data_IF_679613009866
#
_entry.id   IF_679613009866
#
_cell.length_a   1.000
_cell.length_b   1.000
_cell.length_c   1.000
_cell.angle_alpha   90.00
_cell.angle_beta   90.00
_cell.angle_gamma   90.00
#
_symmetry.space_group_name_H-M   'P 1'
#
loop_
_entity.id
_entity.type
_entity.pdbx_description
1 polymer ?
#
# COMPACT_ATOMS: atom_id res chain seq x y z
N UNK A 1 -50.74 -19.58 -16.13
CA UNK A 1 -49.49 -18.43 -16.23
C UNK A 1 -50.01 -18.25 -17.84
N UNK A 2 -50.79 -17.01 -18.62
CA UNK A 2 -50.29 -17.21 -19.97
C UNK A 2 -48.51 -16.80 -20.15
N UNK A 3 -48.51 -17.44 -22.00
CA UNK A 3 -47.51 -17.36 -22.68
C UNK A 3 -47.02 -16.12 -22.85
N UNK A 4 -48.10 -14.87 -22.71
CA UNK A 4 -48.01 -13.22 -22.73
C UNK A 4 -47.64 -12.30 -21.26
N UNK A 5 -47.93 -12.87 -20.39
CA UNK A 5 -47.56 -12.71 -18.84
C UNK A 5 -46.17 -13.30 -19.02
N UNK A 6 -45.48 -14.30 -19.57
CA UNK A 6 -44.02 -14.82 -19.30
C UNK A 6 -42.72 -14.05 -20.16
N UNK A 7 -43.91 -13.86 -21.29
CA UNK A 7 -42.78 -13.09 -22.12
C UNK A 7 -42.62 -11.66 -21.64
N UNK A 8 -43.36 -11.00 -21.22
CA UNK A 8 -43.65 -9.84 -20.58
C UNK A 8 -42.66 -9.13 -19.64
N UNK A 9 -42.77 -10.60 -19.00
CA UNK A 9 -41.93 -10.62 -17.16
C UNK A 9 -40.52 -10.44 -17.77
N UNK A 10 -40.45 -11.63 -19.21
CA UNK A 10 -38.78 -11.53 -19.56
C UNK A 10 -38.15 -10.24 -20.39
N UNK A 11 -39.55 -9.70 -20.65
CA UNK A 11 -39.15 -8.59 -21.53
C UNK A 11 -38.61 -7.30 -20.86
N UNK A 12 -39.59 -7.11 -19.31
CA UNK A 12 -38.64 -6.14 -18.04
C UNK A 12 -37.91 -6.46 -17.57
N UNK A 13 -37.53 -7.23 -17.19
CA UNK A 13 -36.20 -8.35 -16.87
C UNK A 13 -34.80 -7.86 -17.26
N UNK A 14 -35.11 -8.28 -18.99
CA UNK A 14 -34.06 -7.51 -20.14
C UNK A 14 -33.74 -6.38 -19.83
N UNK A 15 -34.77 -6.01 -20.03
CA UNK A 15 -34.48 -3.92 -19.87
C UNK A 15 -34.17 -3.24 -18.58
N UNK A 16 -34.52 -3.92 -17.59
CA UNK A 16 -33.96 -3.47 -16.33
C UNK A 16 -32.27 -3.89 -16.26
N UNK A 17 -31.92 -5.38 -16.97
CA UNK A 17 -30.49 -5.56 -16.65
C UNK A 17 -29.90 -4.19 -17.56
N UNK A 18 -30.42 -3.76 -18.78
CA UNK A 18 -29.85 -2.97 -19.68
C UNK A 18 -29.44 -1.99 -18.73
N UNK A 19 -30.81 -1.25 -18.49
CA UNK A 19 -30.55 0.06 -17.80
C UNK A 19 -29.23 -0.05 -16.04
N UNK A 20 -29.65 -1.10 -15.86
CA UNK A 20 -28.57 -1.31 -14.68
C UNK A 20 -26.65 -1.15 -15.11
N UNK A 21 -26.96 -2.05 -16.24
CA UNK A 21 -25.19 -1.91 -16.97
C UNK A 21 -25.08 -0.79 -17.73
N UNK A 22 -26.10 0.21 -17.97
CA UNK A 22 -25.97 1.31 -18.39
C UNK A 22 -25.45 2.70 -17.31
N UNK A 23 -25.79 2.53 -15.91
CA UNK A 23 -25.54 3.06 -14.58
C UNK A 23 -24.21 2.33 -14.03
N UNK A 24 -24.23 1.48 -14.27
CA UNK A 24 -22.87 0.90 -14.09
C UNK A 24 -21.76 1.34 -14.67
N UNK A 25 -21.78 1.21 -16.23
CA UNK A 25 -20.94 2.41 -16.76
C UNK A 25 -20.09 3.69 -16.86
N UNK A 26 -21.64 4.42 -16.38
CA UNK A 26 -21.89 5.46 -15.91
C UNK A 26 -20.77 6.19 -14.32
N UNK A 27 -20.97 5.16 -13.57
CA UNK A 27 -20.09 4.95 -12.74
C UNK A 27 -18.64 4.65 -12.79
N UNK A 28 -18.54 3.64 -13.56
CA UNK A 28 -17.27 3.13 -14.28
C UNK A 28 -16.63 4.87 -14.63
N UNK A 29 -17.12 5.58 -15.62
CA UNK A 29 -16.39 7.12 -15.97
C UNK A 29 -16.23 8.39 -14.96
N UNK A 30 -17.44 8.16 -13.70
CA UNK A 30 -16.98 9.04 -12.60
C UNK A 30 -15.73 8.30 -11.77
N UNK A 31 -15.98 7.52 -11.51
CA UNK A 31 -14.78 6.71 -10.50
C UNK A 31 -13.13 7.37 -11.67
N UNK A 32 -13.22 7.61 -12.94
CA UNK A 32 -12.11 7.73 -14.00
C UNK A 32 -12.22 8.84 -13.80
N UNK A 33 -12.95 9.76 -13.28
CA UNK A 33 -12.66 11.19 -13.36
C UNK A 33 -12.75 11.28 -11.77
N UNK A 34 -12.55 11.21 -10.43
CA UNK A 34 -12.42 10.79 -9.34
C UNK A 34 -13.74 12.03 -8.78
N UNK A 35 -14.94 11.27 -8.97
CA UNK A 35 -16.18 11.99 -8.73
C UNK A 35 -16.57 10.97 -8.26
N UNK A 36 -16.38 10.27 -7.05
CA UNK A 36 -16.50 8.95 -6.26
C UNK A 36 -18.11 9.58 -5.66
N UNK A 37 -18.58 10.58 -5.69
CA UNK A 37 -20.21 10.82 -5.09
C UNK A 37 -20.83 10.98 -6.44
N UNK A 38 -20.61 11.01 -7.51
CA UNK A 38 -21.42 10.34 -8.64
C UNK A 38 -21.15 8.89 -8.92
N UNK A 39 -20.20 8.36 -8.53
CA UNK A 39 -19.89 6.79 -8.78
C UNK A 39 -20.88 6.33 -7.79
N UNK A 40 -20.87 6.57 -6.56
CA UNK A 40 -21.64 5.84 -5.40
C UNK A 40 -22.80 6.20 -6.18
N UNK A 41 -23.35 7.32 -6.03
CA UNK A 41 -24.96 7.04 -6.85
C UNK A 41 -25.53 5.82 -7.64
N UNK A 42 -24.35 6.45 -8.72
CA UNK A 42 -24.65 5.50 -10.06
C UNK A 42 -24.77 3.77 -9.78
N UNK A 43 -24.03 3.34 -9.01
CA UNK A 43 -23.84 2.53 -8.04
C UNK A 43 -24.97 1.46 -7.15
N UNK A 44 -25.08 2.44 -6.71
CA UNK A 44 -26.09 1.98 -5.88
C UNK A 44 -27.71 2.04 -6.63
N UNK A 45 -28.17 3.31 -7.70
CA UNK A 45 -28.85 2.73 -8.49
C UNK A 45 -29.45 1.70 -9.45
N UNK A 46 -28.02 1.09 -9.63
CA UNK A 46 -27.66 0.10 -10.78
C UNK A 46 -27.94 -1.01 -9.69
N UNK A 47 -27.02 -1.23 -8.40
CA UNK A 47 -27.61 -2.56 -7.57
C UNK A 47 -29.51 -2.52 -7.15
N UNK A 48 -29.99 -1.32 -6.97
CA UNK A 48 -31.51 -1.03 -7.06
C UNK A 48 -32.25 -1.67 -8.40
N UNK A 49 -31.65 -1.57 -9.15
CA UNK A 49 -32.29 -1.51 -10.73
C UNK A 49 -32.48 -3.64 -11.12
N UNK A 50 -30.87 -3.65 -10.60
CA UNK A 50 -30.48 -5.56 -10.85
C UNK A 50 -29.90 -6.46 -9.78
N UNK A 51 -30.53 -5.86 -8.27
CA UNK A 51 -30.01 -6.58 -7.03
C UNK A 51 -29.77 -8.08 -6.96
N UNK A 52 -30.25 -8.87 -8.13
CA UNK A 52 -29.41 -9.64 -8.01
C UNK A 52 -28.09 -9.88 -9.52
N UNK A 53 -27.51 -8.92 -9.95
CA UNK A 53 -26.59 -9.03 -10.66
C UNK A 53 -25.31 -9.15 -9.91
N UNK A 54 -24.74 -10.12 -9.84
CA UNK A 54 -23.17 -10.31 -9.10
C UNK A 54 -22.11 -9.24 -9.47
N UNK A 55 -22.21 -8.87 -10.69
CA UNK A 55 -20.94 -7.97 -11.03
C UNK A 55 -21.51 -6.29 -10.87
N UNK A 56 -21.96 -5.90 -10.43
CA UNK A 56 -22.69 -5.11 -9.85
C UNK A 56 -23.03 -4.83 -8.28
N UNK A 57 -23.29 -5.93 -7.83
CA UNK A 57 -23.47 -6.24 -6.27
C UNK A 57 -21.65 -6.31 -5.93
N UNK A 58 -20.80 -7.22 -6.61
CA UNK A 58 -19.09 -7.25 -5.79
C UNK A 58 -18.53 -5.79 -6.32
N UNK A 59 -19.31 -5.43 -7.47
CA UNK A 59 -18.51 -3.59 -7.87
C UNK A 59 -18.79 -2.54 -6.98
N UNK A 60 -20.25 -2.09 -6.75
CA UNK A 60 -20.96 -1.46 -5.26
C UNK A 60 -20.00 -2.21 -4.20
N UNK A 61 -20.00 -3.20 -4.15
CA UNK A 61 -19.00 -3.37 -2.28
C UNK A 61 -17.77 -3.26 -2.64
N UNK A 62 -17.03 -3.30 -3.40
CA UNK A 62 -15.81 -2.85 -3.57
C UNK A 62 -15.69 -1.62 -3.48
N UNK A 63 -16.36 -0.75 -4.43
CA UNK A 63 -16.31 0.75 -4.14
C UNK A 63 -16.97 1.17 -2.90
N UNK A 64 -18.22 0.62 -2.10
CA UNK A 64 -17.87 1.38 -0.69
C UNK A 64 -16.98 0.70 0.10
N UNK A 65 -15.95 -0.32 -0.03
CA UNK A 65 -15.29 -0.85 1.11
C UNK A 65 -13.90 0.04 0.27
N UNK A 66 -13.38 0.70 -0.58
CA UNK A 66 -12.40 1.61 -0.66
C UNK A 66 -12.73 2.91 -0.48
N UNK A 67 -13.66 3.73 -1.09
CA UNK A 67 -13.85 5.01 -1.56
C UNK A 67 -15.22 5.54 -0.52
N UNK A 68 -16.78 4.22 -0.02
CA UNK A 68 -17.27 4.82 0.54
C UNK A 68 -17.80 4.74 1.95
N UNK A 69 -19.28 4.62 2.72
CA UNK A 69 -19.12 4.32 3.68
C UNK A 69 -19.04 2.59 4.54
N UNK A 70 -17.89 2.55 4.97
CA UNK A 70 -17.24 1.06 5.20
C UNK A 70 -18.83 0.13 6.06
N UNK A 71 -19.49 0.86 6.84
CA UNK A 71 -20.43 0.23 7.04
C UNK A 71 -21.80 -0.69 6.61
N UNK A 72 -21.88 0.42 5.13
CA UNK A 72 -22.69 0.11 3.76
C UNK A 72 -21.83 -0.88 3.47
N UNK A 73 -20.44 -1.28 2.80
CA UNK A 73 -19.31 -1.43 1.94
C UNK A 73 -19.56 -3.21 2.67
N UNK A 74 -19.39 -3.20 4.18
CA UNK A 74 -19.56 -4.44 4.61
C UNK A 74 -20.89 -5.55 4.43
N UNK A 75 -22.29 -4.62 4.96
CA UNK A 75 -23.51 -5.16 4.55
C UNK A 75 -23.51 -5.82 3.46
N UNK A 76 -23.05 -4.88 2.09
CA UNK A 76 -22.99 -5.00 0.67
C UNK A 76 -22.38 -6.56 -0.19
N UNK A 77 -20.54 -6.77 0.79
CA UNK A 77 -20.37 -7.95 0.66
C UNK A 77 -20.54 -8.99 1.21
N UNK A 78 -21.01 -8.45 2.47
CA UNK A 78 -22.10 -10.00 3.16
C UNK A 78 -22.73 -10.49 2.25
N UNK A 79 -23.26 -9.59 1.58
CA UNK A 79 -24.50 -10.30 0.83
C UNK A 79 -24.25 -10.87 -0.41
N UNK A 80 -22.98 -10.29 -1.16
CA UNK A 80 -22.09 -11.10 -1.97
C UNK A 80 -21.41 -12.13 -1.76
N UNK A 81 -21.00 -12.62 -0.74
CA UNK A 81 -20.72 -13.37 0.23
C UNK A 81 -21.95 -14.95 0.30
N UNK A 82 -23.30 -14.26 0.72
CA UNK A 82 -24.59 -15.35 1.00
C UNK A 82 -24.52 -15.68 -0.35
N UNK A 83 -24.50 -15.25 -1.51
CA UNK A 83 -24.80 -15.54 -2.84
C UNK A 83 -23.91 -16.23 -3.57
N UNK A 84 -22.65 -16.05 -3.27
CA UNK A 84 -21.43 -16.57 -4.07
C UNK A 84 -20.69 -16.86 -2.85
N UNK A 85 -20.65 -18.00 -1.90
CA UNK A 85 -19.54 -18.31 -0.96
C UNK A 85 -18.31 -18.69 -1.35
N UNK A 86 -17.79 -18.89 -2.65
CA UNK A 86 -16.86 -19.71 -3.11
C UNK A 86 -16.31 -19.15 -4.15
N UNK A 87 -16.67 -17.83 -4.81
CA UNK A 87 -16.25 -17.35 -5.95
C UNK A 87 -15.88 -16.20 -5.45
N UNK A 88 -14.89 -15.47 -6.30
CA UNK A 88 -14.89 -13.96 -6.04
C UNK A 88 -13.75 -13.67 -4.26
N UNK A 89 -12.31 -14.13 -4.72
CA UNK A 89 -11.65 -13.79 -3.41
C UNK A 89 -11.48 -12.24 -2.75
N UNK A 90 -11.60 -11.51 -3.47
CA UNK A 90 -11.64 -9.67 -3.48
C UNK A 90 -12.50 -9.44 -2.26
N UNK A 91 -14.03 -9.83 -2.13
CA UNK A 91 -15.07 -9.74 -1.25
C UNK A 91 -14.78 -10.35 -0.12
N UNK A 92 -13.90 -11.55 0.05
CA UNK A 92 -13.44 -11.93 1.53
C UNK A 92 -11.86 -11.03 1.65
N UNK A 93 -11.21 -10.15 1.24
CA UNK A 93 -10.07 -9.33 0.88
C UNK A 93 -10.55 -8.41 2.03
N UNK A 94 -11.27 -7.11 1.24
CA UNK A 94 -12.19 -6.63 1.82
C UNK A 94 -12.93 -6.54 2.88
N UNK A 95 -13.52 -7.60 3.26
CA UNK A 95 -13.92 -7.74 4.73
C UNK A 95 -12.99 -7.94 5.34
N UNK A 96 -12.25 -8.66 4.97
CA UNK A 96 -10.67 -9.14 5.94
C UNK A 96 -10.47 -7.89 6.59
N UNK A 97 -10.25 -6.37 5.83
CA UNK A 97 -9.54 -5.32 6.19
C UNK A 97 -10.54 -4.38 6.84
N UNK A 98 -12.16 -4.24 6.32
CA UNK A 98 -13.20 -3.90 7.61
C UNK A 98 -13.54 -4.09 8.63
N UNK A 99 -13.61 -5.89 8.69
CA UNK A 99 -14.01 -6.16 9.78
C UNK A 99 -13.16 -6.24 11.16
N UNK A 100 -13.41 -6.56 12.43
CA UNK A 100 -12.26 -6.65 13.54
C UNK A 100 -12.26 -8.17 13.90
N UNK A 101 -11.12 -8.62 14.54
CA UNK A 101 -10.88 -10.06 15.42
C UNK A 101 -10.68 -10.94 14.80
N UNK A 102 -11.78 -12.00 14.67
CA UNK A 102 -12.23 -13.14 14.27
C UNK A 102 -12.30 -13.47 12.84
N UNK A 103 -13.44 -12.41 12.84
CA UNK A 103 -13.89 -12.59 11.58
C UNK A 103 -13.05 -12.28 10.47
N UNK A 104 -12.34 -10.56 10.52
CA UNK A 104 -11.70 -10.58 9.87
C UNK A 104 -10.83 -11.79 9.31
N UNK A 105 -9.97 -12.15 10.49
CA UNK A 105 -9.00 -13.30 10.12
C UNK A 105 -9.90 -14.33 9.23
N UNK A 106 -11.41 -14.68 9.63
CA UNK A 106 -11.60 -15.98 8.90
C UNK A 106 -11.90 -15.72 7.49
N UNK A 107 -12.64 -14.16 7.37
CA UNK A 107 -12.69 -13.59 5.87
C UNK A 107 -11.29 -13.88 5.38
N UNK A 108 -10.19 -13.05 5.39
CA UNK A 108 -8.87 -13.50 4.74
C UNK A 108 -8.56 -15.06 4.40
N UNK A 109 -8.56 -15.84 5.52
CA UNK A 109 -8.67 -16.95 5.44
C UNK A 109 -9.62 -17.84 4.35
N UNK A 110 -10.96 -17.11 4.06
CA UNK A 110 -11.64 -17.82 3.07
C UNK A 110 -11.26 -17.63 1.31
N UNK A 111 -11.01 -16.20 1.95
CA UNK A 111 -10.24 -15.42 0.54
C UNK A 111 -9.18 -16.04 -0.20
N UNK A 112 -7.90 -16.84 1.05
CA UNK A 112 -6.60 -17.51 0.78
C UNK A 112 -7.17 -18.78 0.17
N UNK A 113 -8.27 -19.92 0.81
CA UNK A 113 -8.60 -20.64 -0.12
C UNK A 113 -9.40 -20.76 -1.66
N UNK A 114 -10.03 -19.54 -1.34
CA UNK A 114 -10.57 -19.89 -2.99
C UNK A 114 -9.35 -19.25 -3.84
N UNK A 115 -8.11 -18.81 -3.44
CA UNK A 115 -7.17 -17.62 -4.38
C UNK A 115 -6.37 -19.55 -4.73
N UNK A 116 -6.17 -20.40 -3.34
CA UNK A 116 -5.18 -21.68 -3.80
C UNK A 116 -5.97 -22.35 -4.53
N UNK A 117 -7.54 -22.43 -4.52
CA UNK A 117 -8.16 -23.20 -5.46
C UNK A 117 -7.54 -22.93 -6.96
N UNK A 118 -7.72 -21.27 -7.44
CA UNK A 118 -7.20 -20.83 -8.72
C UNK A 118 -5.94 -20.89 -9.00
N UNK A 119 -4.91 -20.86 -8.08
CA UNK A 119 -3.61 -21.80 -7.94
C UNK A 119 -3.36 -23.00 -8.54
N UNK A 120 -4.34 -23.80 -8.42
CA UNK A 120 -4.28 -25.06 -8.31
C UNK A 120 -4.48 -25.74 -9.65
N UNK A 121 -5.54 -25.14 -10.28
CA UNK A 121 -6.44 -25.15 -10.93
C UNK A 121 -6.49 -24.45 -12.64
N UNK A 122 -6.18 -23.34 -12.80
CA UNK A 122 -5.33 -22.37 -13.56
C UNK A 122 -4.22 -23.24 -14.10
N UNK A 123 -4.18 -22.21 -15.16
CA UNK A 123 -2.62 -22.30 -15.71
C UNK A 123 -2.35 -21.49 -16.59
N UNK A 124 -0.96 -20.83 -16.62
CA UNK A 124 -0.41 -19.84 -18.01
C UNK A 124 -0.48 -18.79 -16.98
N UNK A 125 -0.74 -17.88 -17.35
CA UNK A 125 -0.49 -16.17 -17.15
C UNK A 125 -1.54 -16.16 -15.65
N UNK A 126 -3.03 -16.68 -16.04
CA UNK A 126 -4.14 -16.52 -14.93
C UNK A 126 -3.50 -17.51 -13.43
N UNK A 127 -2.74 -18.49 -13.59
CA UNK A 127 -1.82 -18.65 -12.29
C UNK A 127 -1.16 -17.95 -11.98
N UNK A 128 -0.38 -17.47 -12.61
CA UNK A 128 0.92 -16.69 -12.00
C UNK A 128 -0.18 -15.26 -11.59
N UNK A 129 -0.79 -14.84 -11.82
CA UNK A 129 -1.86 -13.72 -11.11
C UNK A 129 -2.28 -14.10 -10.02
N UNK A 130 -3.00 -15.41 -9.92
CA UNK A 130 -3.49 -15.43 -8.89
C UNK A 130 -2.23 -15.96 -8.01
N UNK A 131 -1.26 -16.79 -8.18
CA UNK A 131 0.04 -16.97 -7.26
C UNK A 131 0.25 -15.63 -7.03
N UNK A 132 0.41 -14.03 -7.39
CA UNK A 132 0.53 -13.29 -6.71
C UNK A 132 -0.12 -13.15 -5.94
N UNK A 133 -1.52 -13.24 -5.87
CA UNK A 133 -2.60 -12.26 -5.46
C UNK A 133 -2.80 -13.02 -4.30
N UNK A 134 -2.43 -14.77 -4.19
CA UNK A 134 -2.08 -15.71 -2.90
C UNK A 134 -0.88 -15.58 -2.46
N UNK A 135 0.13 -14.61 -2.74
CA UNK A 135 1.06 -14.49 -1.94
C UNK A 135 1.05 -12.96 -1.02
N UNK A 136 0.23 -12.14 -1.46
CA UNK A 136 -0.03 -10.97 -1.04
C UNK A 136 -1.08 -11.40 0.04
N UNK A 137 -1.94 -11.95 -0.20
CA UNK A 137 -2.97 -12.21 0.63
C UNK A 137 -2.95 -13.64 2.14
N UNK A 138 -1.72 -14.12 2.26
CA UNK A 138 -0.75 -14.47 2.61
C UNK A 138 -0.31 -13.81 3.91
N UNK A 139 0.55 -12.61 3.42
CA UNK A 139 1.36 -11.20 4.05
C UNK A 139 0.13 -10.17 4.93
N UNK A 140 -0.63 -10.35 4.18
CA UNK A 140 -2.06 -9.62 4.89
C UNK A 140 -2.65 -10.33 5.85
N UNK A 141 -3.06 -12.01 5.61
CA UNK A 141 -2.90 -12.56 6.78
C UNK A 141 -1.80 -12.18 8.28
N UNK A 142 -0.84 -12.62 7.73
CA UNK A 142 0.21 -12.30 8.41
C UNK A 142 0.17 -10.84 9.64
N UNK A 143 0.27 -10.13 8.60
CA UNK A 143 -0.10 -8.76 9.37
C UNK A 143 -1.53 -8.49 10.20
N UNK A 144 -2.16 -8.96 9.89
CA UNK A 144 -3.41 -9.19 10.22
C UNK A 144 -3.36 -9.51 11.50
N UNK A 145 -2.64 -11.09 11.69
CA UNK A 145 -2.52 -11.69 13.23
C UNK A 145 -1.39 -11.04 13.95
N UNK A 146 -0.69 -10.45 13.98
CA UNK A 146 0.76 -9.49 14.29
C UNK A 146 -0.32 -8.22 14.78
N UNK A 147 -0.74 -7.41 13.96
CA UNK A 147 -1.92 -6.09 14.33
C UNK A 147 -2.71 -6.74 15.50
N UNK A 148 -3.30 -8.16 15.64
CA UNK A 148 -4.24 -8.94 16.31
C UNK A 148 -4.26 -8.10 18.27
N UNK A 149 -3.16 -7.99 18.60
CA UNK A 149 -3.29 -7.48 20.20
C UNK A 149 -2.84 -8.79 20.70
N UNK A 150 -2.94 -10.30 20.24
CA UNK A 150 -2.26 -11.34 20.60
C UNK A 150 -1.46 -11.29 21.44
N UNK A 151 -0.73 -12.27 21.99
CA UNK A 151 0.99 -12.27 22.54
C UNK A 151 1.66 -12.93 21.26
N UNK A 152 2.75 -12.38 20.94
CA UNK A 152 3.73 -12.61 19.71
C UNK A 152 3.66 -14.11 19.53
N UNK A 153 4.21 -14.98 20.73
CA UNK A 153 4.70 -16.37 20.82
C UNK A 153 3.51 -17.22 20.29
N UNK A 154 2.12 -16.97 20.33
CA UNK A 154 1.29 -17.64 20.24
C UNK A 154 0.49 -17.34 18.44
N UNK A 155 1.03 -16.08 17.82
CA UNK A 155 0.71 -15.92 16.17
C UNK A 155 2.47 -16.28 15.38
N UNK A 156 3.37 -16.06 15.87
CA UNK A 156 4.72 -15.95 15.07
C UNK A 156 5.18 -17.26 14.54
N UNK A 157 4.62 -18.51 14.88
CA UNK A 157 4.64 -19.45 14.28
C UNK A 157 4.39 -19.73 13.02
N UNK A 158 2.60 -19.18 13.35
CA UNK A 158 1.90 -19.45 12.02
C UNK A 158 2.41 -18.26 11.16
N UNK A 159 2.48 -16.87 11.13
CA UNK A 159 3.10 -15.65 10.61
C UNK A 159 4.36 -16.50 10.06
N UNK A 160 5.22 -16.77 10.33
CA UNK A 160 6.32 -17.47 9.03
C UNK A 160 5.80 -18.35 8.61
N UNK A 161 5.04 -19.57 8.88
CA UNK A 161 4.63 -20.65 7.87
C UNK A 161 3.98 -19.74 6.74
N UNK A 162 3.62 -18.84 7.11
CA UNK A 162 2.84 -18.30 6.02
C UNK A 162 3.57 -17.18 5.11
N UNK A 163 4.17 -16.81 5.60
CA UNK A 163 5.63 -15.71 5.13
C UNK A 163 6.33 -16.68 4.06
N UNK A 164 6.78 -17.59 4.61
CA UNK A 164 7.79 -18.88 4.05
C UNK A 164 6.82 -19.52 2.81
N UNK A 165 5.54 -19.54 3.02
CA UNK A 165 4.86 -20.37 1.89
C UNK A 165 4.65 -18.99 1.12
N UNK A 166 4.38 -17.30 1.15
CA UNK A 166 3.91 -16.94 0.10
C UNK A 166 5.50 -16.63 -1.03
N UNK A 167 6.49 -16.40 -0.35
CA UNK A 167 7.87 -16.06 -0.94
C UNK A 167 7.81 -17.77 -1.78
N UNK A 168 7.12 -18.78 -1.43
CA UNK A 168 7.86 -19.89 -2.37
C UNK A 168 6.75 -19.84 -3.44
N UNK A 169 5.20 -19.31 -3.26
CA UNK A 169 4.47 -19.00 -4.09
C UNK A 169 4.69 -18.39 -5.47
N UNK A 170 5.03 -16.94 -4.39
CA UNK A 170 5.57 -15.83 -6.43
C UNK A 170 7.00 -15.37 -5.57
N UNK A 171 8.01 -16.41 -5.72
CA UNK A 171 9.50 -15.81 -5.41
C UNK A 171 9.49 -14.67 -5.37
N UNK A 172 9.47 -13.61 -6.58
CA UNK A 172 9.80 -12.06 -6.68
C UNK A 172 9.44 -11.02 -6.16
N UNK A 173 8.51 -11.55 -5.36
CA UNK A 173 7.86 -10.82 -4.19
C UNK A 173 8.31 -9.88 -3.05
N UNK A 174 8.99 -8.92 -2.91
CA UNK A 174 9.46 -8.26 -2.04
C UNK A 174 8.71 -7.86 -0.40
N UNK A 175 7.28 -8.10 -0.92
CA UNK A 175 6.63 -8.03 0.49
C UNK A 175 6.36 -9.32 1.75
N UNK A 176 6.64 -10.72 1.63
CA UNK A 176 6.39 -11.88 2.52
C UNK A 176 8.28 -11.05 3.36
N UNK A 177 9.34 -10.64 2.68
CA UNK A 177 10.36 -10.32 3.00
C UNK A 177 10.22 -9.31 4.04
N UNK A 178 9.98 -8.29 3.43
CA UNK A 178 9.52 -7.01 4.44
C UNK A 178 8.64 -7.53 5.92
N UNK A 179 7.30 -7.96 5.66
CA UNK A 179 6.65 -8.78 6.82
C UNK A 179 7.30 -9.94 7.95
N UNK A 180 8.22 -10.40 7.03
CA UNK A 180 9.13 -11.03 8.06
C UNK A 180 10.05 -10.41 8.79
N UNK A 181 10.73 -9.24 8.20
CA UNK A 181 11.45 -8.35 8.74
C UNK A 181 11.05 -7.83 10.42
N UNK A 182 9.63 -6.73 10.11
CA UNK A 182 8.64 -6.62 10.83
C UNK A 182 8.48 -8.00 12.29
N UNK A 183 8.07 -9.19 11.78
CA UNK A 183 8.33 -9.76 12.73
C UNK A 183 9.64 -10.11 13.46
N UNK A 184 10.64 -9.96 13.12
CA UNK A 184 11.48 -10.37 13.61
C UNK A 184 11.68 -9.10 14.44
N UNK A 185 11.90 -7.74 14.75
CA UNK A 185 11.74 -6.99 15.05
C UNK A 185 10.57 -6.70 16.03
N UNK A 186 9.86 -7.81 15.78
CA UNK A 186 8.58 -7.73 17.39
C UNK A 186 9.14 -9.06 17.95
N UNK A 187 10.00 -9.75 17.11
CA UNK A 187 11.15 -11.01 18.46
C UNK A 187 11.87 -10.77 19.29
N UNK A 188 12.65 -9.19 18.48
CA UNK A 188 13.69 -8.55 19.47
C UNK A 188 14.82 -9.15 18.67
N UNK A 189 15.14 -9.48 17.05
CA UNK A 189 15.69 -9.82 16.42
C UNK A 189 16.61 -9.17 15.05
N UNK A 190 16.84 -8.13 15.78
CA UNK A 190 17.05 -7.19 14.72
C UNK A 190 18.02 -7.64 13.94
N UNK A 191 18.86 -8.37 13.41
CA UNK A 191 20.39 -9.02 13.19
C UNK A 191 19.48 -9.89 11.37
N UNK A 192 18.52 -10.75 12.35
CA UNK A 192 17.24 -11.02 11.38
C UNK A 192 16.47 -10.67 10.37
N UNK A 193 16.47 -9.57 11.34
CA UNK A 193 15.32 -8.58 10.52
C UNK A 193 16.01 -7.67 9.51
N UNK A 194 17.37 -7.10 9.61
CA UNK A 194 17.98 -6.19 8.75
C UNK A 194 18.63 -7.44 7.50
N UNK A 195 17.88 -8.28 7.45
CA UNK A 195 19.01 -9.59 6.74
C UNK A 195 17.48 -9.49 5.83
N UNK A 196 16.17 -9.89 6.19
CA UNK A 196 15.32 -10.01 5.45
C UNK A 196 14.56 -8.50 4.80
N UNK A 197 14.82 -7.68 5.67
CA UNK A 197 14.69 -6.58 4.65
C UNK A 197 15.52 -6.28 3.95
N UNK A 198 16.84 -6.34 3.76
CA UNK A 198 17.84 -6.58 2.76
C UNK A 198 17.72 -7.35 1.69
N UNK A 199 17.19 -8.16 1.97
CA UNK A 199 16.89 -9.37 1.17
C UNK A 199 15.42 -8.66 0.13
N UNK A 200 14.86 -8.21 0.45
CA UNK A 200 13.26 -7.40 0.03
C UNK A 200 13.69 -6.47 -0.92
N UNK A 201 14.85 -5.87 -0.02
CA UNK A 201 15.18 -4.09 -1.14
C UNK A 201 16.14 -4.88 -2.92
N UNK A 202 16.39 -6.08 -2.03
CA UNK A 202 17.77 -6.43 -3.83
C UNK A 202 16.70 -6.50 -4.62
N UNK A 203 14.94 -6.65 -4.33
CA UNK A 203 14.14 -6.95 -5.65
C UNK A 203 13.80 -6.04 -6.68
N UNK A 204 13.69 -4.95 -5.86
CA UNK A 204 13.38 -3.56 -6.45
C UNK A 204 14.17 -1.87 -6.51
N UNK A 205 15.17 -1.85 -5.15
CA UNK A 205 16.04 -0.96 -4.80
C UNK A 205 17.11 0.06 -5.93
N UNK A 206 17.33 -1.37 -6.52
CA UNK A 206 18.27 -0.88 -7.80
C UNK A 206 17.70 0.06 -8.98
N UNK A 207 16.17 -0.69 -8.79
CA UNK A 207 15.61 0.01 -9.98
C UNK A 207 15.29 1.37 -9.63
N UNK A 208 15.02 1.68 -8.32
CA UNK A 208 14.65 2.96 -7.79
C UNK A 208 16.11 4.11 -7.67
N UNK A 209 17.26 3.18 -7.68
CA UNK A 209 18.17 4.27 -8.06
C UNK A 209 18.66 4.70 -8.95
N UNK A 210 18.39 3.23 -10.32
CA UNK A 210 18.58 3.97 -11.61
C UNK A 210 17.23 5.22 -11.69
N UNK A 211 16.24 5.01 -11.32
CA UNK A 211 15.33 6.01 -11.99
C UNK A 211 15.89 7.48 -11.48
N UNK A 212 16.39 7.35 -9.68
CA UNK A 212 17.04 8.82 -9.14
C UNK A 212 18.27 9.24 -9.91
N UNK A 213 19.17 8.27 -10.54
CA UNK A 213 19.96 8.67 -11.34
C UNK A 213 19.50 9.76 -12.48
N UNK A 214 19.05 8.70 -13.30
CA UNK A 214 18.10 9.10 -14.64
C UNK A 214 17.57 10.74 -14.36
N UNK A 215 16.34 10.90 -13.17
CA UNK A 215 16.24 12.00 -12.76
C UNK A 215 17.03 13.40 -12.62
N UNK A 216 17.98 13.06 -11.98
CA UNK A 216 19.30 13.79 -11.41
C UNK A 216 20.14 14.48 -13.43
N UNK A 217 20.64 13.29 -13.49
CA UNK A 217 20.90 13.43 -15.27
C UNK A 217 20.23 14.69 -16.39
N UNK A 218 18.72 14.39 -16.05
CA UNK A 218 18.50 15.38 -17.35
C UNK A 218 17.95 16.56 -16.47
N UNK A 219 18.51 16.90 -15.00
CA UNK A 219 18.23 18.13 -14.56
C UNK A 219 19.88 19.45 -14.59
N UNK A 220 20.31 18.49 -15.24
CA UNK A 220 22.23 18.89 -15.43
C UNK A 220 22.13 19.01 -17.65
N UNK A 221 21.70 18.35 -18.24
CA UNK A 221 21.52 18.25 -19.30
C UNK A 221 21.24 18.76 -20.69
N UNK A 222 20.59 20.10 -20.99
CA UNK A 222 19.98 20.12 -22.04
C UNK A 222 20.83 19.42 -23.15
N UNK A 223 20.99 18.66 -23.80
CA UNK A 223 21.27 17.91 -24.62
C UNK A 223 22.46 16.90 -24.47
N UNK A 224 22.01 15.79 -25.07
CA UNK A 224 22.35 14.90 -26.00
C UNK A 224 21.41 13.69 -25.85
N UNK A 225 20.62 13.14 -27.07
CA UNK A 225 20.11 12.22 -27.69
C UNK A 225 20.71 11.44 -27.83
N UNK A 226 21.16 10.29 -26.53
CA UNK A 226 21.73 8.97 -27.06
C UNK A 226 20.66 7.97 -27.03
N UNK A 227 21.20 7.70 -28.11
CA UNK A 227 20.41 6.17 -28.60
C UNK A 227 20.36 5.08 -27.79
N UNK A 228 19.27 5.18 -26.98
CA UNK A 228 19.15 3.67 -25.70
C UNK A 228 18.48 2.74 -26.34
N UNK A 229 19.61 2.39 -26.01
CA UNK A 229 19.93 0.11 -26.63
C UNK A 229 18.15 -0.07 -26.16
N UNK A 230 17.25 -0.46 -27.61
CA UNK A 230 16.41 -1.24 -26.93
C UNK A 230 16.34 -2.09 -26.09
N UNK A 231 17.08 -2.75 -25.97
CA UNK A 231 17.26 -3.93 -24.59
C UNK A 231 17.29 -3.60 -23.23
N UNK A 232 17.34 -2.44 -22.86
CA UNK A 232 17.08 -1.38 -21.69
C UNK A 232 15.36 -1.14 -20.96
N UNK A 233 14.33 -1.52 -22.04
CA UNK A 233 13.07 -1.02 -21.95
C UNK A 233 12.33 -2.12 -21.53
N UNK A 234 13.15 -3.35 -20.60
CA UNK A 234 12.52 -4.99 -20.06
C UNK A 234 12.24 -4.72 -18.80
N UNK A 235 12.54 -3.62 -18.38
CA UNK A 235 12.95 -4.00 -16.33
C UNK A 235 12.57 -2.49 -16.32
N UNK A 236 11.09 -2.00 -16.10
CA UNK A 236 10.36 -1.44 -15.84
C UNK A 236 9.57 -2.50 -14.43
N UNK A 237 10.22 -3.35 -13.79
CA UNK A 237 9.41 -3.46 -12.50
C UNK A 237 9.17 -2.64 -11.53
N UNK A 238 7.60 -2.33 -11.89
CA UNK A 238 7.09 -1.10 -11.36
C UNK A 238 7.59 -0.76 -9.73
N UNK A 239 7.98 -0.02 -9.18
CA UNK A 239 8.25 0.21 -7.70
C UNK A 239 7.23 -0.02 -7.35
N UNK A 240 7.37 -0.84 -5.82
CA UNK A 240 6.30 -1.23 -4.57
C UNK A 240 5.76 0.21 -4.54
N UNK A 241 4.19 0.30 -3.86
CA UNK A 241 3.77 1.04 -3.90
C UNK A 241 4.02 1.97 -2.57
N UNK A 242 3.88 3.29 -2.35
CA UNK A 242 4.23 4.10 -2.02
C UNK A 242 4.50 3.56 -0.23
N UNK A 243 2.90 3.03 0.03
CA UNK A 243 3.01 2.32 1.28
C UNK A 243 3.86 1.44 1.75
N UNK A 244 3.90 0.44 0.80
CA UNK A 244 5.58 -0.54 0.93
C UNK A 244 6.57 0.16 1.41
N UNK A 245 7.39 1.09 0.19
CA UNK A 245 8.27 1.78 0.79
C UNK A 245 8.44 2.63 1.80
N UNK A 246 7.76 3.33 2.12
CA UNK A 246 7.66 4.44 3.11
C UNK A 246 7.72 3.01 4.65
N UNK A 247 6.99 2.26 4.65
CA UNK A 247 6.89 1.05 5.61
C UNK A 247 8.62 0.25 5.38
N UNK A 248 9.57 0.20 4.46
CA UNK A 248 10.73 -0.32 4.37
C UNK A 248 11.66 1.42 5.05
N UNK A 249 11.12 1.98 4.30
CA UNK A 249 12.17 3.47 5.13
C UNK A 249 12.23 3.51 6.82
N UNK A 250 10.60 3.05 7.61
CA UNK A 250 10.45 3.27 8.95
C UNK A 250 11.88 1.86 9.40
N UNK A 251 11.41 0.72 8.81
CA UNK A 251 12.18 -0.52 9.33
C UNK A 251 13.58 0.00 9.11
N UNK A 252 14.08 0.53 8.28
CA UNK A 252 15.61 0.90 7.60
C UNK A 252 16.01 2.04 9.18
N UNK A 253 15.18 2.84 9.39
CA UNK A 253 15.35 3.58 10.46
C UNK A 253 16.04 2.85 11.76
N UNK A 254 14.86 1.95 11.97
CA UNK A 254 15.09 1.32 13.04
C UNK A 254 16.05 0.30 13.25
N UNK A 255 16.42 -0.50 12.05
CA UNK A 255 17.81 -1.75 11.86
C UNK A 255 18.66 -1.33 11.69
N UNK A 256 18.95 -0.24 10.47
CA UNK A 256 20.30 -0.18 10.05
C UNK A 256 21.47 0.89 10.35
N UNK A 257 22.49 0.89 10.37
CA UNK A 257 23.34 1.81 11.04
C UNK A 257 23.42 2.90 10.09
N UNK A 258 23.10 3.32 9.17
CA UNK A 258 22.90 4.54 8.00
C UNK A 258 21.91 4.79 7.69
N UNK A 259 21.53 6.05 7.29
CA UNK A 259 20.29 6.64 6.87
C UNK A 259 20.05 6.73 5.63
N UNK A 260 21.21 6.55 4.69
CA UNK A 260 21.52 6.88 3.28
C UNK A 260 20.16 6.37 2.61
N UNK A 261 20.56 4.66 2.51
CA UNK A 261 19.08 4.35 1.79
C UNK A 261 17.79 4.72 2.33
N UNK A 262 16.91 4.94 3.92
CA UNK A 262 15.86 5.59 3.73
C UNK A 262 16.14 6.98 3.55
N UNK A 263 16.55 7.82 3.48
CA UNK A 263 16.69 9.33 2.78
C UNK A 263 16.37 8.81 1.23
N UNK A 264 17.24 7.93 0.46
CA UNK A 264 16.84 7.62 -1.05
C UNK A 264 15.66 7.28 -0.84
N UNK A 265 14.97 6.51 -0.09
CA UNK A 265 13.51 6.16 -0.22
C UNK A 265 12.55 7.39 0.33
N UNK A 266 12.79 8.34 0.85
CA UNK A 266 11.88 9.09 1.52
C UNK A 266 11.71 10.43 0.55
N UNK A 267 13.24 10.51 -0.08
CA UNK A 267 13.21 11.45 -0.84
C UNK A 267 12.02 10.99 -2.36
N UNK A 268 12.41 9.78 -2.87
CA UNK A 268 11.49 8.98 -3.98
C UNK A 268 9.73 9.52 -4.06
N UNK A 269 9.62 9.40 -2.44
CA UNK A 269 8.24 9.13 -1.71
C UNK A 269 7.49 10.65 -1.90
N UNK A 270 8.73 11.72 -1.66
CA UNK A 270 8.65 12.91 -1.93
C UNK A 270 8.10 13.89 -3.32
N UNK A 271 9.08 13.14 -4.31
CA UNK A 271 8.92 13.35 -5.71
C UNK A 271 7.77 13.20 -5.93
N UNK A 272 7.10 11.78 -5.44
CA UNK A 272 5.74 10.90 -6.01
C UNK A 272 4.66 11.83 -5.15
N UNK A 273 4.78 12.41 -3.96
CA UNK A 273 3.16 12.81 -3.69
C UNK A 273 4.03 13.65 -2.31
N UNK A 274 4.48 15.16 -2.37
CA UNK A 274 4.94 15.85 -1.60
C UNK A 274 4.03 16.62 -0.54
N UNK A 275 3.07 16.39 -0.54
CA UNK A 275 1.79 16.99 0.57
C UNK A 275 1.33 15.72 1.46
N UNK A 276 2.16 15.14 1.97
CA UNK A 276 2.05 13.96 3.09
C UNK A 276 3.41 14.50 4.24
N UNK A 277 2.88 15.14 5.40
CA UNK A 277 3.65 15.34 6.57
C UNK A 277 4.29 14.23 7.33
N UNK A 278 4.11 13.21 7.43
CA UNK A 278 4.80 12.40 7.61
C UNK A 278 6.52 11.25 7.36
N UNK A 279 5.98 11.74 5.73
CA UNK A 279 7.60 11.80 4.89
C UNK A 279 8.11 12.97 5.15
N UNK A 280 8.38 13.84 5.27
CA UNK A 280 9.10 15.08 5.83
C UNK A 280 9.07 14.98 6.87
N UNK A 281 8.37 14.78 8.14
CA UNK A 281 9.26 14.04 9.08
C UNK A 281 10.36 13.05 9.50
N UNK A 282 10.08 12.24 8.68
CA UNK A 282 10.88 10.84 8.41
C UNK A 282 12.40 11.19 7.85
N UNK A 283 11.97 12.26 6.80
CA UNK A 283 13.73 12.43 6.02
C UNK A 283 14.29 13.66 6.51
N UNK A 284 13.36 14.56 7.75
CA UNK A 284 14.37 15.29 8.40
C UNK A 284 14.70 14.43 10.11
N UNK A 285 14.33 13.40 10.21
CA UNK A 285 14.96 12.71 11.08
C UNK A 285 16.12 12.14 10.60
N UNK A 286 16.30 11.58 9.37
CA UNK A 286 17.19 10.58 8.72
C UNK A 286 18.45 11.64 8.06
N UNK A 287 18.22 12.59 7.90
CA UNK A 287 18.68 13.69 7.39
C UNK A 287 19.65 14.40 9.12
N UNK A 288 19.11 14.57 10.10
CA UNK A 288 19.37 15.11 11.43
C UNK A 288 20.54 13.18 11.19
N UNK A 289 19.80 12.64 11.81
CA UNK A 289 20.86 11.19 11.43
C UNK A 289 22.31 11.06 11.19
N UNK A 290 22.17 11.66 10.46
CA UNK A 290 23.12 11.39 8.70
C UNK A 290 23.94 12.45 9.05
N UNK A 291 23.66 13.70 9.46
CA UNK A 291 24.60 14.61 10.44
C UNK A 291 24.52 16.16 8.98
N UNK A 292 23.68 15.87 8.53
CA UNK A 292 22.88 17.02 7.76
C UNK A 292 22.05 17.94 8.40
N UNK A 293 22.33 18.82 9.12
CA UNK A 293 21.31 19.46 9.91
C UNK A 293 20.14 20.66 9.24
N UNK A 294 21.17 21.28 8.03
CA UNK A 294 20.51 22.17 7.40
C UNK A 294 19.42 21.76 6.63
N UNK A 295 20.21 20.24 5.66
CA UNK A 295 18.88 20.08 5.00
C UNK A 295 17.28 19.63 5.83
N UNK A 296 17.71 18.63 7.12
CA UNK A 296 17.22 18.39 8.35
C UNK A 296 15.91 19.53 8.81
N UNK A 297 16.89 20.70 8.57
CA UNK A 297 15.82 22.02 8.86
C UNK A 297 14.87 22.53 8.02
N UNK A 298 15.35 22.47 6.73
CA UNK A 298 14.36 22.42 5.55
C UNK A 298 13.26 21.53 5.18
N UNK A 299 13.52 20.62 5.46
CA UNK A 299 12.82 19.24 5.13
C UNK A 299 11.47 19.14 6.26
N UNK A 300 11.98 19.29 7.59
CA UNK A 300 10.92 19.45 8.58
C UNK A 300 10.15 21.16 8.47
N UNK A 301 10.61 21.89 8.08
CA UNK A 301 10.20 23.37 8.28
C UNK A 301 9.32 22.68 6.80
N UNK A 302 8.90 22.08 5.31
CA UNK A 302 8.03 21.90 4.54
C UNK A 302 6.88 20.75 5.16
N UNK A 303 7.41 19.93 5.89
CA UNK A 303 6.51 18.97 6.73
C UNK A 303 5.60 19.69 7.45
N UNK A 304 6.27 21.00 8.53
CA UNK A 304 5.55 22.12 9.08
C UNK A 304 4.51 22.57 8.41
N UNK A 305 4.77 23.11 7.76
CA UNK A 305 3.36 24.31 6.53
C UNK A 305 2.28 23.33 6.12
N UNK A 306 2.52 21.54 5.67
CA UNK A 306 1.73 20.99 5.69
C UNK A 306 0.62 20.67 6.80
N UNK A 307 1.54 20.43 7.64
CA UNK A 307 0.91 20.21 9.26
C UNK A 307 -0.22 20.77 9.52
N UNK A 308 0.10 22.04 8.93
CA UNK A 308 -0.61 23.45 9.40
C UNK A 308 -2.22 23.30 8.72
N UNK A 309 -2.31 22.36 7.81
CA UNK A 309 -2.98 22.56 6.48
C UNK A 309 -3.98 21.25 7.06
N UNK A 310 -3.99 20.62 8.13
CA UNK A 310 -4.51 19.25 8.57
C UNK A 310 -5.28 19.16 9.74
N UNK A 311 -6.87 19.09 9.61
CA UNK A 311 -7.11 18.97 11.09
C UNK A 311 -6.88 17.38 11.64
N UNK A 312 -6.72 17.83 13.03
CA UNK A 312 -6.53 16.61 13.80
C UNK A 312 -5.21 15.95 14.29
N UNK A 313 -4.40 16.77 13.67
CA UNK A 313 -2.46 16.47 13.86
C UNK A 313 -1.60 16.78 14.67
N UNK A 314 -2.30 16.81 16.14
CA UNK A 314 -1.85 17.20 17.56
C UNK A 314 -0.34 16.30 17.92
N UNK A 315 -1.01 15.21 17.89
CA UNK A 315 0.90 13.84 18.23
C UNK A 315 1.63 14.16 17.52
N UNK A 316 1.74 14.23 16.01
CA UNK A 316 2.58 14.68 15.05
C UNK A 316 2.97 15.99 15.12
N UNK A 317 2.11 17.19 15.51
CA UNK A 317 2.65 18.41 15.92
C UNK A 317 3.62 18.40 16.69
N UNK A 318 3.53 17.44 18.12
CA UNK A 318 4.90 17.72 18.94
C UNK A 318 5.79 16.39 18.44
N UNK A 319 5.77 15.55 17.48
CA UNK A 319 6.91 14.90 17.11
C UNK A 319 7.66 16.26 16.33
N UNK A 320 6.97 17.10 15.60
CA UNK A 320 7.76 18.01 14.74
C UNK A 320 8.59 18.86 15.86
N UNK A 321 7.69 19.32 16.97
CA UNK A 321 8.27 20.29 17.69
C UNK A 321 9.76 19.65 18.12
N UNK A 322 9.70 18.52 18.81
CA UNK A 322 10.64 17.80 19.50
C UNK A 322 11.78 18.00 18.30
N UNK A 323 11.67 17.29 17.31
CA UNK A 323 13.00 17.02 15.98
C UNK A 323 13.24 18.61 15.63
N UNK A 324 12.50 19.54 15.78
CA UNK A 324 13.02 21.16 15.98
C UNK A 324 13.97 21.67 16.96
N UNK A 325 13.83 20.82 18.06
CA UNK A 325 14.59 21.09 18.94
C UNK A 325 16.05 20.34 19.29
N UNK A 326 15.65 19.29 18.40
CA UNK A 326 16.86 18.76 18.30
C UNK A 326 17.89 19.12 17.10
N UNK A 327 16.92 19.41 15.92
CA UNK A 327 17.96 20.26 15.09
C UNK A 327 18.67 21.45 15.36
N UNK A 328 17.75 22.49 15.87
CA UNK A 328 18.06 23.50 16.18
C UNK A 328 19.29 23.36 17.77
N UNK A 329 19.43 22.54 18.38
CA UNK A 329 20.68 21.98 18.94
C UNK A 329 21.86 21.55 18.58
N UNK A 330 21.31 21.02 17.15
CA UNK A 330 22.65 20.63 16.34
C UNK A 330 23.24 21.24 15.83
N UNK A 331 22.85 22.10 14.99
CA UNK A 331 22.85 23.32 14.34
C UNK A 331 24.15 24.31 14.85
N UNK A 332 23.49 24.22 16.47
CA UNK A 332 24.37 25.57 18.13
C UNK A 332 25.89 24.24 17.61
N UNK A 333 25.82 23.44 18.01
CA UNK A 333 27.30 22.59 18.19
C UNK A 333 27.65 22.42 16.89
N UNK A 334 27.59 22.44 15.47
CA UNK A 334 28.20 22.58 14.82
C UNK A 334 28.61 23.69 14.41
N UNK A 335 27.76 24.87 14.60
CA UNK A 335 28.68 25.88 14.84
C UNK A 335 29.47 26.52 15.27
N UNK A 336 29.33 25.57 16.82
CA UNK A 336 30.32 26.04 17.92
C UNK A 336 31.57 25.44 17.40
N UNK A 337 31.81 24.21 17.05
CA UNK A 337 33.06 23.08 16.10
C UNK A 337 33.61 24.29 15.21
N UNK A 338 32.61 24.84 14.59
CA UNK A 338 33.32 25.58 13.28
C UNK A 338 34.10 26.50 13.52
N UNK A 339 33.51 27.15 14.69
CA UNK A 339 34.09 29.02 15.63
C UNK A 339 35.29 28.17 15.72
N UNK A 340 35.35 27.36 16.86
CA UNK A 340 36.45 26.47 17.41
C UNK A 340 37.60 26.27 16.60
N UNK A 341 37.13 26.16 15.57
CA UNK A 341 38.32 25.40 14.24
C UNK A 341 39.07 26.08 14.13
N UNK A 342 38.97 27.87 13.99
CA UNK A 342 39.83 29.07 13.72
C UNK A 342 40.97 28.77 14.28
N UNK A 343 42.29 28.52 13.59
CA UNK A 343 44.06 28.47 14.06
C UNK A 343 44.00 29.85 14.55
N UNK A 344 44.34 29.67 15.64
CA UNK A 344 45.46 30.81 16.32
C UNK A 344 46.36 31.10 15.39
N UNK A 345 46.32 32.51 14.48
CA UNK A 345 47.31 33.07 13.67
C UNK A 345 48.93 33.26 14.78
#
# INVERSE_FOLDING_TARGET
>A
MAVADVVELANGGAQQNQEAVALYDEAQQAMAQDNYDVARRKLQQAHQTAPQDMMILDAYGAFLAEAGPQRDGITILQEAVRQQPNEGFEKYMYLGQLLDGEDAVASIRKGIQILQWQVDTLGGDEQEEASEQLSGALCALAERLLGSGEELDSVAAECQQLLNRAGRIFPDSPEPLQVLASLKVEQQKPDEALQHLRESMQKWFPSLQRMLADSDSERDEEEEEKDMDEDDQDLDAQLPSFEFRFETAKLLIELDETTEKAVLILDSLIEEDDSVPNVWYMLAMCLLGGGQTEAAAEALQHGQKLLRKQEDADELAKDFSDLKVAIDEAAKEQAAEADGAVPSV
#
